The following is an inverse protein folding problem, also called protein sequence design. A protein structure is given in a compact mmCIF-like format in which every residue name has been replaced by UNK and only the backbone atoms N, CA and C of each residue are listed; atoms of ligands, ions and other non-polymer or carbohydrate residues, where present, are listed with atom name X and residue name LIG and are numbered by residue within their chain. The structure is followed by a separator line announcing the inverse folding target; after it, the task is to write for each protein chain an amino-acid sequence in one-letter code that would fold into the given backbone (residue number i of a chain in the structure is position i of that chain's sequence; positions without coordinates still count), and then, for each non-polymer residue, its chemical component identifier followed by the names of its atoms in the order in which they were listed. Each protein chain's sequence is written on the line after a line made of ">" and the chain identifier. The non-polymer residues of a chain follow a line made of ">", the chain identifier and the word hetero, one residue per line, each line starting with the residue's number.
data_IF_078432759099
#
_entry.id   IF_078432759099
#
_cell.length_a   1.000
_cell.length_b   1.000
_cell.length_c   1.000
_cell.angle_alpha   90.00
_cell.angle_beta   90.00
_cell.angle_gamma   90.00
#
_symmetry.space_group_name_H-M   'P 1'
#
loop_
_entity.id
_entity.type
_entity.pdbx_description
1 polymer ?
#
# COMPACT_ATOMS: atom_id res chain seq x y z
N UNK A 1 34.97 26.49 -2.49
CA UNK A 1 33.76 26.97 -1.40
C UNK A 1 32.36 27.44 -2.21
N UNK A 2 32.45 28.06 -3.29
CA UNK A 2 31.38 28.37 -4.02
C UNK A 2 30.52 27.02 -4.52
N UNK A 3 30.90 26.14 -5.06
CA UNK A 3 30.16 25.28 -5.62
C UNK A 3 29.10 24.28 -4.68
N UNK A 4 29.66 24.22 -3.21
CA UNK A 4 28.72 23.43 -2.29
C UNK A 4 27.06 23.90 -2.03
N UNK A 5 27.62 25.07 -1.61
CA UNK A 5 26.20 26.46 -1.45
C UNK A 5 25.23 26.09 -2.42
N UNK A 6 26.07 26.25 -3.88
CA UNK A 6 25.03 26.36 -5.27
C UNK A 6 24.25 24.77 -5.13
N UNK A 7 24.56 23.92 -4.85
CA UNK A 7 24.08 22.21 -5.16
C UNK A 7 23.09 22.50 -4.12
N UNK A 8 23.26 22.79 -2.88
CA UNK A 8 22.34 22.88 -1.65
C UNK A 8 21.11 24.04 -1.99
N UNK A 9 21.45 25.09 -2.25
CA UNK A 9 20.41 25.67 -2.83
C UNK A 9 19.73 25.38 -4.18
N UNK A 10 20.32 24.85 -4.65
CA UNK A 10 19.48 23.97 -6.25
C UNK A 10 18.61 23.04 -5.99
N UNK A 11 18.55 22.18 -4.62
CA UNK A 11 17.80 21.53 -4.03
C UNK A 11 16.79 21.90 -3.22
N UNK A 12 16.69 23.45 -2.79
CA UNK A 12 15.38 24.19 -2.27
C UNK A 12 14.99 24.85 -3.82
N UNK A 13 15.29 24.74 -4.42
CA UNK A 13 14.99 25.64 -5.67
C UNK A 13 14.70 24.93 -6.67
N UNK A 14 15.18 23.97 -7.14
CA UNK A 14 15.34 23.09 -8.32
C UNK A 14 13.92 21.87 -7.93
N UNK A 15 13.91 21.38 -6.77
CA UNK A 15 12.77 20.29 -6.57
C UNK A 15 13.87 19.24 -7.10
N UNK A 16 13.17 18.10 -6.71
CA UNK A 16 13.71 16.13 -7.00
C UNK A 16 12.95 15.71 -8.66
N UNK A 17 13.94 15.23 -9.54
CA UNK A 17 13.02 14.57 -10.66
C UNK A 17 12.07 13.29 -9.90
N UNK A 18 11.23 13.45 -10.45
CA UNK A 18 10.34 12.18 -10.31
C UNK A 18 10.44 11.02 -10.32
N UNK A 19 11.74 10.61 -10.94
CA UNK A 19 12.46 9.15 -11.20
C UNK A 19 12.94 9.46 -10.08
N UNK A 20 13.84 10.24 -9.67
CA UNK A 20 14.27 10.28 -8.23
C UNK A 20 13.69 10.40 -7.14
N UNK A 21 12.35 10.88 -6.45
CA UNK A 21 11.02 10.30 -5.77
C UNK A 21 11.18 9.09 -5.76
N UNK A 22 10.74 8.90 -7.18
CA UNK A 22 10.12 6.80 -7.23
C UNK A 22 11.30 6.41 -6.62
N UNK A 23 12.50 6.53 -7.10
CA UNK A 23 13.77 5.58 -6.10
C UNK A 23 13.79 5.81 -4.96
N UNK A 24 13.31 7.11 -4.31
CA UNK A 24 14.17 7.27 -2.88
C UNK A 24 12.49 6.74 -2.38
N UNK A 25 11.07 6.87 -2.47
CA UNK A 25 9.88 6.38 -2.19
C UNK A 25 9.55 4.83 -2.40
N UNK A 26 10.63 4.36 -3.49
CA UNK A 26 10.01 2.77 -3.95
C UNK A 26 8.72 2.78 -4.39
N UNK A 27 8.55 3.79 -5.31
CA UNK A 27 6.77 4.07 -5.85
C UNK A 27 7.15 4.51 -7.52
N UNK A 28 6.60 3.28 -8.13
CA UNK A 28 6.51 3.26 -9.80
C UNK A 28 5.92 4.63 -10.01
N UNK A 29 7.16 5.40 -11.12
CA UNK A 29 6.77 6.46 -11.86
C UNK A 29 4.88 6.55 -12.14
N UNK A 30 5.08 5.34 -13.29
CA UNK A 30 3.51 5.48 -13.45
C UNK A 30 2.10 5.75 -12.09
N UNK A 31 2.49 5.38 -10.67
CA UNK A 31 1.71 5.38 -9.61
C UNK A 31 1.94 7.14 -9.21
N UNK A 32 2.81 7.38 -9.13
CA UNK A 32 2.96 9.46 -9.32
C UNK A 32 2.36 10.20 -10.50
N UNK A 33 2.11 9.83 -11.80
CA UNK A 33 2.07 10.19 -12.55
C UNK A 33 0.57 10.16 -12.26
N UNK A 34 -0.23 8.86 -11.88
CA UNK A 34 -1.86 8.56 -11.96
C UNK A 34 -1.75 9.35 -10.73
N UNK A 35 -1.32 9.40 -9.18
CA UNK A 35 -1.83 11.01 -8.23
C UNK A 35 -1.66 11.90 -8.81
N UNK A 36 -0.95 13.06 -9.55
CA UNK A 36 -0.87 13.80 -10.42
C UNK A 36 -2.19 13.90 -11.25
N UNK A 37 -2.32 13.11 -11.93
CA UNK A 37 -3.90 13.39 -12.56
C UNK A 37 -4.56 12.80 -12.21
N UNK A 38 -5.24 12.50 -10.84
CA UNK A 38 -6.28 12.11 -9.87
C UNK A 38 -6.22 13.36 -8.96
N UNK A 39 -5.57 14.56 -9.06
CA UNK A 39 -5.27 15.97 -8.40
C UNK A 39 -4.85 15.65 -6.67
N UNK A 40 -3.83 14.07 -6.99
CA UNK A 40 -3.98 13.88 -4.51
C UNK A 40 -2.50 15.37 -4.36
N UNK A 41 -1.73 14.37 -5.35
CA UNK A 41 -0.64 15.80 -5.38
C UNK A 41 -0.45 16.62 -7.03
N UNK A 42 0.48 17.78 -6.59
CA UNK A 42 0.86 18.45 -7.62
C UNK A 42 2.25 18.52 -7.84
N UNK A 43 2.73 18.15 -8.95
CA UNK A 43 3.84 18.30 -9.84
C UNK A 43 4.17 19.35 -10.15
N UNK A 44 5.24 19.77 -10.19
CA UNK A 44 5.37 21.54 -10.74
C UNK A 44 6.26 20.64 -11.79
N UNK A 45 6.07 21.10 -13.00
CA UNK A 45 6.71 21.35 -14.47
C UNK A 45 7.88 22.74 -14.99
N UNK A 46 8.81 21.65 -15.22
CA UNK A 46 10.19 22.95 -15.43
C UNK A 46 9.77 23.12 -16.88
N UNK A 47 9.36 24.73 -16.90
CA UNK A 47 8.86 25.58 -18.25
C UNK A 47 10.26 25.14 -19.00
N UNK A 48 11.29 24.95 -18.78
CA UNK A 48 12.42 24.41 -19.44
C UNK A 48 12.28 23.25 -20.41
N UNK A 49 11.94 22.05 -19.72
CA UNK A 49 11.97 20.86 -20.71
C UNK A 49 10.41 20.11 -20.54
N UNK A 50 9.79 20.55 -19.61
CA UNK A 50 8.27 20.02 -19.64
C UNK A 50 8.51 18.53 -18.25
N UNK A 51 9.59 18.55 -17.85
CA UNK A 51 9.45 17.74 -16.94
C UNK A 51 8.71 17.95 -15.58
N UNK A 52 7.94 16.54 -15.31
CA UNK A 52 7.89 17.09 -13.72
C UNK A 52 8.72 17.29 -12.70
N UNK A 53 8.46 17.95 -11.68
CA UNK A 53 9.50 18.53 -10.60
C UNK A 53 8.69 17.91 -9.37
N UNK A 54 9.21 17.62 -8.40
CA UNK A 54 8.79 17.62 -6.88
C UNK A 54 9.76 18.40 -6.23
N UNK A 55 8.82 19.47 -5.57
CA UNK A 55 9.45 20.67 -4.66
C UNK A 55 9.42 19.51 -2.93
N UNK A 56 10.12 20.18 -2.45
CA UNK A 56 9.72 19.75 -1.09
C UNK A 56 8.38 19.86 -0.27
N UNK A 57 7.49 20.48 -0.37
CA UNK A 57 6.15 20.51 -0.04
C UNK A 57 5.55 19.58 -0.32
N UNK A 58 5.67 19.25 -1.62
CA UNK A 58 4.84 18.19 -2.37
C UNK A 58 5.89 16.94 -1.93
N UNK A 59 6.78 16.80 -1.64
CA UNK A 59 7.33 15.55 -0.81
C UNK A 59 6.93 15.09 0.12
N UNK A 60 6.22 16.23 1.07
CA UNK A 60 5.95 16.11 2.27
C UNK A 60 4.52 15.50 2.20
N UNK A 61 3.35 16.19 0.87
CA UNK A 61 2.49 15.59 0.93
C UNK A 61 2.29 14.04 0.17
N UNK A 62 3.45 13.73 -0.33
CA UNK A 62 3.60 12.32 -1.06
C UNK A 62 3.57 11.85 0.18
N UNK A 63 4.20 12.05 0.78
CA UNK A 63 4.50 11.31 2.58
C UNK A 63 3.58 10.75 2.77
N UNK A 64 2.14 11.84 3.32
CA UNK A 64 1.26 11.73 3.50
C UNK A 64 0.28 10.69 3.21
N UNK A 65 0.09 11.08 1.60
CA UNK A 65 -0.77 10.53 1.14
C UNK A 65 0.04 8.66 1.14
N UNK A 66 0.86 8.45 1.19
CA UNK A 66 1.45 7.21 1.71
C UNK A 66 0.89 6.71 2.60
N UNK A 67 1.07 7.29 3.95
CA UNK A 67 0.75 7.02 5.32
C UNK A 67 -0.64 6.71 5.03
N UNK A 68 -1.70 7.56 4.44
CA UNK A 68 -3.02 7.01 4.19
C UNK A 68 -2.94 5.65 3.50
N UNK A 69 -2.01 5.84 2.21
CA UNK A 69 -2.88 4.09 1.60
C UNK A 69 -2.14 3.13 2.31
N UNK A 70 -1.27 3.14 3.26
CA UNK A 70 -0.84 1.73 3.93
C UNK A 70 -1.76 1.67 4.66
N UNK A 71 -2.65 2.59 5.61
CA UNK A 71 -3.72 2.57 6.18
C UNK A 71 -4.58 2.09 5.72
N UNK A 72 -4.41 1.51 4.32
CA UNK A 72 -5.59 1.01 2.93
C UNK A 72 -6.93 2.01 3.16
N UNK A 73 -6.59 3.36 3.11
CA UNK A 73 -7.71 4.62 3.18
C UNK A 73 -7.82 4.79 1.33
N UNK A 74 -9.29 4.61 0.89
CA UNK A 74 -8.70 4.78 -0.48
C UNK A 74 -8.69 6.35 -1.00
N UNK A 75 -8.14 6.55 -2.09
CA UNK A 75 -7.54 7.81 -2.90
C UNK A 75 -8.60 8.40 -2.80
N UNK A 76 -9.80 8.30 -2.85
CA UNK A 76 -10.86 9.07 -3.30
C UNK A 76 -11.21 10.19 -1.66
N UNK A 77 -11.34 9.41 -0.73
CA UNK A 77 -11.15 9.95 0.46
C UNK A 77 -9.87 10.47 0.91
N UNK A 78 -8.84 10.21 0.27
CA UNK A 78 -7.57 11.24 0.58
C UNK A 78 -7.71 12.13 0.06
N UNK A 79 -8.04 12.39 -1.13
CA UNK A 79 -8.58 13.83 -1.90
C UNK A 79 -9.39 14.47 -0.81
N UNK A 80 -10.04 14.16 0.21
CA UNK A 80 -10.84 14.86 0.49
C UNK A 80 -10.50 15.34 1.91
N UNK A 81 -9.38 14.47 2.76
CA UNK A 81 -8.38 15.26 3.71
C UNK A 81 -8.20 16.54 4.10
N UNK A 82 -7.63 17.12 2.79
CA UNK A 82 -7.42 18.77 3.09
C UNK A 82 -8.53 19.50 3.37
N UNK A 83 -9.69 19.22 2.97
CA UNK A 83 -10.79 19.96 3.74
C UNK A 83 -11.90 19.46 4.91
N UNK A 84 -10.98 18.52 5.54
CA UNK A 84 -11.78 18.10 6.79
C UNK A 84 -11.79 18.55 7.58
N UNK A 85 -12.08 18.47 8.44
CA UNK A 85 -12.29 18.91 10.15
C UNK A 85 -11.46 17.78 10.92
N UNK A 86 -10.72 18.18 11.88
CA UNK A 86 -10.36 17.00 12.73
C UNK A 86 -11.33 15.94 12.97
N UNK A 87 -12.82 16.47 13.36
CA UNK A 87 -13.74 15.34 13.76
C UNK A 87 -14.31 14.27 12.52
N UNK A 88 -14.01 15.09 11.12
CA UNK A 88 -14.21 14.08 10.01
C UNK A 88 -12.92 13.65 10.11
N UNK A 89 -11.77 13.47 9.80
CA UNK A 89 -10.56 12.69 9.81
C UNK A 89 -10.74 11.71 10.76
N UNK A 90 -10.88 11.81 12.43
CA UNK A 90 -11.37 11.28 13.16
C UNK A 90 -11.94 10.14 12.56
N UNK A 91 -13.33 10.26 12.31
CA UNK A 91 -14.64 9.46 11.99
C UNK A 91 -14.16 8.75 10.70
N UNK A 92 -13.12 9.32 9.58
CA UNK A 92 -12.71 8.67 8.61
C UNK A 92 -11.63 7.20 8.77
N UNK A 93 -10.72 7.58 10.12
CA UNK A 93 -9.89 6.48 10.81
C UNK A 93 -10.82 5.44 11.54
N UNK A 94 -11.51 5.82 12.26
CA UNK A 94 -12.37 5.20 13.01
C UNK A 94 -13.31 3.92 11.92
N UNK A 95 -14.12 4.59 11.09
CA UNK A 95 -14.25 3.70 9.72
C UNK A 95 -13.29 2.94 9.21
N UNK A 96 -12.47 2.91 8.53
CA UNK A 96 -11.23 2.40 8.08
C UNK A 96 -10.93 1.25 8.80
N UNK A 97 -10.86 1.72 10.46
CA UNK A 97 -10.39 0.75 11.17
C UNK A 97 -11.47 -0.17 11.30
N UNK A 98 -12.42 -0.17 11.60
CA UNK A 98 -13.69 -1.26 11.20
C UNK A 98 -13.73 -2.01 9.92
N UNK A 99 -13.26 -1.73 8.80
CA UNK A 99 -13.41 -2.18 7.59
C UNK A 99 -11.91 -3.06 7.70
N UNK A 100 -11.02 -2.98 8.36
CA UNK A 100 -9.83 -3.70 8.34
C UNK A 100 -10.31 -4.54 9.67
N UNK A 101 -10.16 -4.57 10.70
CA UNK A 101 -11.17 -5.45 11.75
C UNK A 101 -12.27 -6.57 10.80
N UNK A 102 -13.62 -6.36 10.17
CA UNK A 102 -13.79 -7.20 9.78
C UNK A 102 -13.13 -8.04 8.23
N UNK A 103 -12.11 -7.25 7.68
CA UNK A 103 -10.96 -8.35 7.00
C UNK A 103 -10.03 -8.72 7.66
N UNK A 104 -9.76 -8.80 8.84
CA UNK A 104 -9.05 -9.54 10.17
C UNK A 104 -10.04 -10.94 10.10
N UNK A 105 -10.91 -10.71 10.58
CA UNK A 105 -12.08 -11.33 10.97
C UNK A 105 -12.61 -12.54 9.78
N UNK A 106 -12.77 -12.41 9.02
CA UNK A 106 -12.99 -12.43 7.42
C UNK A 106 -11.52 -14.14 7.04
N UNK A 107 -10.37 -13.61 7.27
CA UNK A 107 -9.35 -14.32 7.25
C UNK A 107 -8.65 -15.21 8.44
N UNK A 108 -9.21 -15.12 9.71
CA UNK A 108 -9.40 -15.87 10.74
C UNK A 108 -10.45 -17.11 10.58
N UNK A 109 -11.39 -17.01 10.05
CA UNK A 109 -12.28 -17.53 9.69
C UNK A 109 -11.68 -18.53 8.50
N UNK A 110 -11.19 -17.63 7.40
CA UNK A 110 -10.88 -18.71 6.62
C UNK A 110 -9.39 -19.67 6.54
N UNK A 111 -8.51 -19.07 7.75
CA UNK A 111 -7.19 -19.87 8.12
C UNK A 111 -8.28 -21.17 8.65
N UNK A 112 -9.65 -21.18 9.80
CA UNK A 112 -9.84 -21.79 11.07
C UNK A 112 -10.54 -23.11 9.79
N UNK A 113 -10.76 -22.48 8.13
CA UNK A 113 -11.26 -23.90 7.52
C UNK A 113 -10.49 -24.34 7.06
N UNK A 114 -9.30 -23.96 6.79
CA UNK A 114 -7.61 -24.72 6.31
C UNK A 114 -7.61 -26.05 7.32
N UNK A 115 -7.66 -24.86 8.60
CA UNK A 115 -6.92 -25.99 9.72
C UNK A 115 -7.98 -27.31 10.02
N UNK A 116 -9.51 -27.08 10.04
CA UNK A 116 -9.94 -28.21 9.69
C UNK A 116 -9.68 -29.22 8.36
N UNK A 117 -9.39 -28.96 7.31
CA UNK A 117 -8.98 -29.75 6.47
C UNK A 117 -7.92 -30.43 6.19
N UNK A 118 -6.98 -29.80 7.19
CA UNK A 118 -5.73 -30.24 6.97
C UNK A 118 -5.95 -31.46 8.06
N UNK A 119 -6.43 -30.80 9.41
CA UNK A 119 -7.03 -32.06 10.49
C UNK A 119 -7.82 -33.51 9.44
N UNK A 120 -8.57 -33.71 8.87
CA UNK A 120 -9.19 -34.05 8.19
C UNK A 120 -7.92 -34.67 6.95
N UNK A 121 -7.18 -34.78 6.60
CA UNK A 121 -6.19 -34.93 5.67
C UNK A 121 -5.61 -35.80 6.50
N UNK A 122 -5.22 -35.15 7.76
CA UNK A 122 -4.24 -36.18 8.44
C UNK A 122 -4.75 -37.33 9.26
N UNK A 123 -6.07 -37.09 9.19
CA UNK A 123 -7.07 -38.29 9.95
C UNK A 123 -6.97 -39.65 8.68
N UNK A 124 -7.12 -39.17 7.38
CA UNK A 124 -7.00 -40.03 6.45
C UNK A 124 -5.64 -40.52 5.93
N UNK A 125 -5.06 -39.95 6.20
CA UNK A 125 -3.36 -40.89 6.11
C UNK A 125 -3.25 -41.58 7.26
N UNK A 126 -3.00 -41.66 8.15
CA UNK A 126 -3.58 -42.30 9.68
C UNK A 126 -4.20 -43.67 8.66
N UNK A 127 -5.67 -43.83 8.85
CA UNK A 127 -6.41 -44.48 8.10
C UNK A 127 -5.40 -45.06 7.02
N UNK A 128 -5.21 -44.70 6.55
CA UNK A 128 -4.22 -45.04 4.71
C UNK A 128 -3.48 -46.17 5.58
N UNK A 129 -2.63 -45.91 6.44
CA UNK A 129 -1.45 -46.30 7.04
C UNK A 129 -1.83 -47.50 7.89
N UNK A 130 -3.41 -47.49 8.39
CA UNK A 130 -3.63 -48.40 9.65
C UNK A 130 -4.26 -49.61 8.89
N UNK A 131 -4.72 -49.28 7.92
CA UNK A 131 -5.79 -50.58 6.78
C UNK A 131 -4.81 -51.53 6.88
N UNK A 132 -5.93 -52.87 6.95
CA UNK A 132 -5.10 -54.12 6.52
C UNK A 132 -4.87 -54.28 5.08
N UNK A 133 -3.71 -54.93 4.68
CA UNK A 133 -3.33 -55.01 3.03
C UNK A 133 -4.14 -56.08 2.58
N UNK A 134 -5.46 -56.64 3.34
CA UNK A 134 -5.92 -57.54 2.28
C UNK A 134 -7.28 -56.49 2.03
N UNK A 135 -7.29 -55.48 2.69
CA UNK A 135 -8.57 -54.50 2.20
C UNK A 135 -8.50 -53.73 0.88
N UNK A 136 -6.97 -53.11 1.05
CA UNK A 136 -6.94 -52.53 -0.41
C UNK A 136 -6.95 -53.00 -1.46
N UNK A 137 -6.66 -54.41 -1.38
CA UNK A 137 -7.20 -55.77 -2.82
C UNK A 137 -8.16 -56.09 -3.34
N UNK A 138 -9.42 -55.48 -2.25
CA UNK A 138 -10.12 -55.79 -2.33
C UNK A 138 -11.27 -54.47 -3.38
N UNK A 139 -10.75 -53.09 -3.13
CA UNK A 139 -11.19 -51.88 -3.53
C UNK A 139 -10.87 -51.61 -4.80
N UNK A 140 -10.47 -52.36 -5.98
CA UNK A 140 -9.75 -52.18 -7.31
C UNK A 140 -10.85 -52.86 -7.97
#
# INVERSE_FOLDING_TARGET
>A
MKSEKSKEQHWLEGGLSLKAVSNILDIPTSTLRYWDKEGLVAFNRNWQNDYRQVSVNTLLELLDVLDYREMDVPIGKIKQIPQMTTNDLSQLLAENRAVLQGKIAKLEQTLAKIDLKEQALARLKELEQTEPHWFTAKCR
#
